data_IF_661809088744
#
_entry.id   IF_661809088744
#
_cell.length_a   1.000
_cell.length_b   1.000
_cell.length_c   1.000
_cell.angle_alpha   90.00
_cell.angle_beta   90.00
_cell.angle_gamma   90.00
#
_symmetry.space_group_name_H-M   'P 1'
#
loop_
_entity.id
_entity.type
_entity.pdbx_description
1 polymer ?
#
# COMPACT_ATOMS: atom_id res chain seq x y z
N UNK A 1 -9.98 5.80 18.76
CA UNK A 1 -9.02 5.70 17.81
C UNK A 1 -8.75 4.73 17.73
N UNK A 2 -7.69 4.29 16.41
CA UNK A 2 -7.69 3.19 16.41
C UNK A 2 -6.13 3.32 17.15
N UNK A 3 -5.97 2.32 18.04
CA UNK A 3 -4.39 2.43 18.70
C UNK A 3 -3.07 1.60 17.15
N UNK A 4 -2.40 2.49 17.09
CA UNK A 4 -1.34 2.39 16.17
C UNK A 4 -0.07 2.57 16.84
N UNK A 5 0.69 1.74 16.38
CA UNK A 5 2.50 2.00 17.10
C UNK A 5 3.81 2.20 16.01
N UNK A 6 4.01 3.63 15.93
CA UNK A 6 5.23 3.26 14.59
C UNK A 6 6.49 2.98 15.17
N UNK A 7 7.22 1.78 14.68
CA UNK A 7 7.86 1.10 14.90
C UNK A 7 9.56 2.06 14.01
N UNK A 8 10.66 1.85 14.76
CA UNK A 8 12.03 2.50 14.53
C UNK A 8 13.02 1.61 14.66
N UNK A 9 14.01 1.51 13.43
CA UNK A 9 15.02 1.12 13.67
C UNK A 9 16.14 2.42 13.27
N UNK A 10 17.11 1.88 14.11
CA UNK A 10 18.48 3.11 14.05
C UNK A 10 17.90 4.54 14.01
N UNK A 11 16.81 5.27 14.54
CA UNK A 11 16.44 6.36 14.71
C UNK A 11 15.15 6.31 13.20
N UNK A 12 15.09 5.40 12.64
CA UNK A 12 14.48 5.63 11.31
C UNK A 12 13.00 4.91 11.12
N UNK A 13 11.91 5.86 10.77
CA UNK A 13 10.62 4.56 10.64
C UNK A 13 10.72 3.66 9.86
N UNK A 14 10.67 2.61 10.20
CA UNK A 14 9.85 1.11 9.13
C UNK A 14 9.05 0.33 8.92
N UNK A 15 7.98 1.02 10.10
CA UNK A 15 6.38 0.18 9.95
C UNK A 15 6.09 0.85 10.79
N UNK A 16 4.36 0.50 10.53
CA UNK A 16 3.66 0.96 11.87
C UNK A 16 2.89 -0.55 12.07
N UNK A 17 2.41 -0.81 13.71
CA UNK A 17 1.30 -1.56 13.70
C UNK A 17 0.25 -0.92 14.02
N UNK A 18 -1.09 -1.88 13.55
CA UNK A 18 -2.39 -1.58 13.81
C UNK A 18 -3.20 -2.81 13.54
N UNK A 19 -3.91 -2.95 14.93
CA UNK A 19 -4.72 -3.76 15.02
C UNK A 19 -4.02 -5.54 14.65
N UNK A 20 -2.98 -5.59 15.52
CA UNK A 20 -1.86 -6.79 14.89
C UNK A 20 -1.01 -7.03 14.07
N UNK A 21 -1.28 -6.04 12.58
CA UNK A 21 -0.82 -5.98 11.54
C UNK A 21 0.16 -5.17 11.36
N UNK A 22 1.57 -5.75 10.78
CA UNK A 22 2.51 -4.82 10.69
C UNK A 22 2.76 -4.50 9.37
N UNK A 23 2.86 -3.06 9.16
CA UNK A 23 2.44 -2.49 7.68
C UNK A 23 3.83 -1.36 7.61
N UNK A 24 4.35 -1.88 6.12
CA UNK A 24 5.78 -0.88 6.17
C UNK A 24 5.67 0.31 5.96
N UNK A 25 5.81 1.57 6.51
CA UNK A 25 6.00 2.81 5.96
C UNK A 25 6.24 3.10 4.62
N UNK A 26 5.04 4.23 3.93
CA UNK A 26 5.58 4.53 2.96
C UNK A 26 6.99 5.40 2.29
N UNK A 27 7.60 5.87 3.61
CA UNK A 27 9.03 6.32 3.09
C UNK A 27 9.90 5.50 3.23
N UNK A 28 9.73 3.77 3.26
CA UNK A 28 10.72 2.89 3.40
C UNK A 28 10.77 2.23 2.15
N UNK A 29 11.38 3.10 1.11
CA UNK A 29 11.70 2.05 0.08
C UNK A 29 12.31 1.08 -0.43
N UNK A 30 13.29 0.93 0.06
CA UNK A 30 14.01 -0.40 0.24
C UNK A 30 13.27 -1.51 0.02
N UNK A 31 11.51 -1.46 1.49
CA UNK A 31 11.02 -2.77 1.60
C UNK A 31 10.22 -2.59 0.47
N UNK A 32 9.80 -1.59 0.19
CA UNK A 32 8.52 -0.95 -0.95
C UNK A 32 8.73 -1.97 -2.25
N UNK A 33 10.21 -1.72 -2.93
CA UNK A 33 10.80 -2.29 -3.81
C UNK A 33 10.72 -3.67 -3.75
N UNK A 34 10.64 -4.15 -2.48
CA UNK A 34 10.55 -5.76 -2.88
C UNK A 34 9.20 -6.44 -2.68
N UNK A 35 8.10 -5.48 -2.35
CA UNK A 35 7.17 -6.07 -2.56
C UNK A 35 6.19 -5.82 -3.26
N UNK A 36 5.36 -7.31 -3.73
CA UNK A 36 4.96 -7.15 -4.77
C UNK A 36 3.93 -6.25 -5.35
N UNK A 37 3.65 -5.71 -6.25
CA UNK A 37 2.99 -4.45 -7.01
C UNK A 37 1.77 -4.38 -7.41
N UNK A 38 0.95 -3.96 -7.15
CA UNK A 38 -0.22 -3.64 -7.99
C UNK A 38 -0.55 -2.17 -8.93
N UNK A 39 -0.50 -2.14 -9.95
CA UNK A 39 -0.39 -0.47 -10.94
C UNK A 39 -1.41 -0.25 -11.08
N UNK A 40 -1.92 0.76 -10.78
CA UNK A 40 -3.53 1.58 -10.54
C UNK A 40 -3.42 2.67 -12.02
N UNK A 41 -4.81 2.78 -12.81
CA UNK A 41 -4.58 3.82 -13.13
C UNK A 41 -4.22 5.17 -12.53
N UNK A 42 -4.54 6.36 -13.92
CA UNK A 42 -4.41 7.57 -13.01
C UNK A 42 -5.64 8.04 -12.42
N UNK A 43 -6.47 7.73 -13.09
CA UNK A 43 -8.04 8.07 -12.55
C UNK A 43 -8.15 7.73 -10.94
N UNK A 44 -7.79 6.70 -10.78
CA UNK A 44 -7.54 5.60 -9.08
C UNK A 44 -6.74 5.93 -8.20
N UNK A 45 -5.99 7.02 -8.87
CA UNK A 45 -4.87 8.16 -7.68
C UNK A 45 -5.55 8.80 -6.97
N UNK A 46 -6.27 9.98 -7.09
CA UNK A 46 -6.63 11.07 -6.22
C UNK A 46 -7.88 9.67 -4.91
N UNK A 47 -7.97 8.86 -5.45
CA UNK A 47 -9.22 7.82 -4.30
C UNK A 47 -8.20 7.06 -3.44
N UNK A 48 -7.27 6.84 -3.80
CA UNK A 48 -6.30 5.62 -3.59
C UNK A 48 -5.39 6.83 -2.92
N UNK A 49 -5.02 7.68 -2.80
CA UNK A 49 -4.69 8.77 -1.61
C UNK A 49 -5.99 9.79 -0.76
N UNK A 50 -7.06 9.15 -1.16
CA UNK A 50 -8.11 9.52 -0.64
C UNK A 50 -8.28 8.79 0.66
N UNK A 51 -7.50 7.18 0.85
CA UNK A 51 -7.63 6.52 1.50
C UNK A 51 -9.41 5.67 1.06
N UNK A 52 -9.08 5.53 0.06
CA UNK A 52 -10.08 4.30 -0.97
C UNK A 52 -9.64 3.24 -0.74
N UNK A 53 -10.38 2.17 -0.57
CA UNK A 53 -10.23 0.80 -1.34
C UNK A 53 -9.73 0.75 -2.72
N UNK A 54 -8.88 -0.24 -2.68
CA UNK A 54 -8.76 -0.56 -4.89
C UNK A 54 -9.72 -1.30 -5.36
N UNK A 55 -10.13 -0.76 -6.37
CA UNK A 55 -11.23 -1.30 -7.08
C UNK A 55 -11.15 -2.13 -8.24
N UNK A 56 -11.00 -3.05 -8.71
CA UNK A 56 -11.12 -4.10 -10.19
C UNK A 56 -10.60 -3.35 -11.02
N UNK A 57 -11.84 -2.49 -11.41
CA UNK A 57 -11.73 -1.82 -12.55
C UNK A 57 -10.04 -0.74 -13.26
N UNK A 58 -9.55 -0.25 -11.99
CA UNK A 58 -8.90 0.67 -11.57
C UNK A 58 -7.41 -0.02 -11.82
N UNK A 59 -7.38 -1.62 -11.44
CA UNK A 59 -6.09 -1.85 -11.67
C UNK A 59 -5.48 -2.28 -13.09
N UNK A 60 -4.11 -1.79 -13.29
CA UNK A 60 -3.62 -1.81 -14.88
C UNK A 60 -2.92 -2.69 -14.95
N UNK A 61 -1.70 -3.66 -13.70
CA UNK A 61 -1.33 -4.51 -13.43
C UNK A 61 -0.60 -5.22 -12.16
N UNK A 62 0.08 -6.34 -12.41
CA UNK A 62 0.07 -6.93 -11.36
C UNK A 62 1.38 -7.32 -11.52
N UNK A 63 2.67 -7.66 -10.02
CA UNK A 63 3.63 -8.25 -10.73
C UNK A 63 4.39 -8.27 -9.29
N UNK A 64 5.01 -9.77 -9.14
CA UNK A 64 5.43 -10.49 -7.89
C UNK A 64 4.18 -11.87 -7.97
N UNK A 65 4.22 -12.78 -7.00
CA UNK A 65 3.45 -13.58 -6.45
C UNK A 65 2.61 -13.04 -4.46
N UNK A 66 1.89 -13.52 -4.24
CA UNK A 66 0.79 -12.95 -2.97
C UNK A 66 0.05 -13.74 -2.53
N UNK A 67 -0.45 -13.95 -1.67
CA UNK A 67 -1.31 -14.56 -0.87
C UNK A 67 -2.70 -13.37 -0.77
N UNK A 68 -3.74 -14.23 -0.77
CA UNK A 68 -4.65 -13.78 0.31
C UNK A 68 -4.07 -13.29 1.16
N UNK A 69 -4.72 -11.74 1.97
CA UNK A 69 -3.92 -11.03 2.59
C UNK A 69 -2.70 -10.64 2.89
N UNK A 70 -2.06 -10.58 2.25
CA UNK A 70 -1.06 -10.48 2.35
C UNK A 70 -0.86 -9.00 1.56
N UNK A 71 0.39 -8.43 2.09
CA UNK A 71 0.72 -6.95 1.26
C UNK A 71 0.73 -7.01 0.23
N UNK A 72 0.69 -5.77 -0.64
CA UNK A 72 1.33 -5.74 -1.92
C UNK A 72 0.86 -3.96 -1.54
N UNK A 73 2.48 -2.79 -2.49
CA UNK A 73 2.43 -1.99 -2.54
C UNK A 73 1.68 -1.76 -3.94
N UNK A 74 0.91 -0.69 -3.59
CA UNK A 74 -0.09 0.00 -5.00
C UNK A 74 0.82 1.14 -5.49
N UNK A 75 0.83 0.97 -6.85
CA UNK A 75 1.45 2.25 -7.56
C UNK A 75 0.54 3.20 -8.83
N UNK A 76 0.80 4.05 -8.98
CA UNK A 76 0.87 4.62 -10.50
C UNK A 76 1.19 4.13 -11.66
N UNK A 77 0.75 4.09 -12.97
CA UNK A 77 0.85 3.45 -13.89
C UNK A 77 1.88 4.97 -15.05
N UNK A 78 2.09 5.68 -14.31
CA UNK A 78 3.11 6.75 -15.58
C UNK A 78 4.35 7.06 -15.00
N UNK A 79 3.99 6.93 -13.52
CA UNK A 79 5.59 7.06 -12.85
C UNK A 79 6.02 5.97 -12.22
N UNK A 80 5.15 4.86 -11.60
CA UNK A 80 5.68 3.60 -10.57
C UNK A 80 5.42 4.84 -9.26
N UNK A 81 5.29 5.77 -8.71
CA UNK A 81 5.40 6.00 -7.39
C UNK A 81 4.85 5.31 -6.32
N UNK A 82 5.22 4.91 -5.64
CA UNK A 82 4.42 4.10 -4.68
C UNK A 82 3.21 5.28 -3.63
N UNK A 83 2.23 4.56 -3.45
CA UNK A 83 0.67 5.55 -3.31
C UNK A 83 -0.01 5.04 -1.91
N UNK A 84 0.48 3.90 -2.02
CA UNK A 84 -0.41 2.98 -0.92
C UNK A 84 0.14 1.66 -0.37
N UNK A 85 0.39 1.21 0.85
CA UNK A 85 0.26 0.31 1.34
C UNK A 85 -1.13 -0.84 1.33
N UNK A 86 -1.10 -1.96 0.83
CA UNK A 86 -2.84 -2.25 1.07
C UNK A 86 -2.44 -4.05 1.27
N UNK A 87 -3.85 -4.53 1.87
CA UNK A 87 -3.81 -6.14 2.08
C UNK A 87 -4.75 -6.49 0.59
N UNK A 88 -4.37 -7.01 0.06
CA UNK A 88 -4.78 -8.12 -0.95
C UNK A 88 -5.68 -8.77 -0.79
N UNK A 89 -6.92 -8.95 -1.00
CA UNK A 89 -8.19 -9.92 -1.04
C UNK A 89 -8.70 -11.16 -1.52
N UNK A 90 -7.38 -11.32 -3.04
CA UNK A 90 -6.96 -12.27 -3.11
C UNK A 90 -5.53 -12.72 -3.43
N UNK A 91 -5.50 -14.63 -3.42
CA UNK A 91 -4.43 -14.48 -4.18
C UNK A 91 -3.75 -14.20 -5.28
N UNK A 92 -2.58 -13.33 -5.97
CA UNK A 92 -2.00 -13.12 -7.55
C UNK A 92 -2.50 -13.66 -8.86
N UNK A 93 -2.73 -15.33 -8.58
CA UNK A 93 -3.46 -16.40 -9.32
C UNK A 93 -4.43 -15.76 -9.99
N UNK A 94 -5.69 -15.59 -9.08
CA UNK A 94 -6.95 -15.37 -9.05
C UNK A 94 -7.63 -13.85 -9.28
N UNK A 95 -6.15 -12.64 -8.42
CA UNK A 95 -6.52 -11.38 -8.52
C UNK A 95 -6.99 -10.74 -10.14
N UNK A 96 -6.14 -11.03 -10.95
CA UNK A 96 -6.25 -10.92 -12.45
C UNK A 96 -7.41 -10.96 -13.26
N UNK A 97 -7.94 -11.87 -12.60
CA UNK A 97 -9.76 -12.73 -12.69
C UNK A 97 -10.78 -11.83 -12.56
N UNK A 98 -10.70 -11.07 -11.45
CA UNK A 98 -11.62 -10.49 -10.35
C UNK A 98 -11.68 -9.46 -11.29
N UNK A 99 -13.14 -9.00 -12.32
CA UNK A 99 -13.48 -7.82 -12.86
C UNK A 99 -13.61 -6.73 -12.50
N UNK A 100 -14.52 -7.24 -10.98
CA UNK A 100 -15.44 -5.67 -10.61
C UNK A 100 -15.48 -6.42 -9.02
N UNK A 101 -15.86 -5.46 -8.36
CA UNK A 101 -15.77 -4.91 -6.54
C UNK A 101 -14.28 -5.18 -6.30
N UNK A 102 -14.37 -4.49 -5.19
CA UNK A 102 -12.74 -4.13 -3.81
C UNK A 102 -11.93 -4.92 -4.25
N UNK A 103 -10.52 -5.28 -4.48
CA UNK A 103 -9.24 -6.11 -4.09
C UNK A 103 -8.38 -5.77 -3.58
N UNK A 104 -8.48 -4.31 -3.36
CA UNK A 104 -7.11 -4.45 -2.03
C UNK A 104 -7.90 -3.66 -1.50
N UNK A 105 -7.64 -3.90 0.01
CA UNK A 105 -8.02 -3.01 1.11
C UNK A 105 -6.73 -1.94 1.21
N UNK A 106 -6.95 -0.83 1.56
CA UNK A 106 -6.21 0.13 1.77
C UNK A 106 -5.71 0.40 3.53
N UNK A 107 -4.61 0.04 3.32
CA UNK A 107 -3.85 0.32 4.84
C UNK A 107 -3.03 1.41 5.28
N UNK A 108 -2.53 2.22 4.39
CA UNK A 108 -1.66 2.88 4.20
C UNK A 108 -1.66 3.42 3.26
N UNK A 109 -2.07 5.06 2.67
CA UNK A 109 -1.65 5.51 2.15
C UNK A 109 -1.18 6.71 2.02
N UNK A 110 -0.61 7.45 1.19
CA UNK A 110 0.33 8.96 0.72
C UNK A 110 -1.08 10.57 1.67
N UNK A 111 -0.37 10.94 2.46
CA UNK A 111 -1.51 11.85 2.75
C UNK A 111 -2.41 11.75 4.49
N UNK A 112 -2.05 10.29 4.40
CA UNK A 112 -2.57 9.83 5.99
C UNK A 112 -2.06 10.20 7.01
N UNK A 113 -2.31 9.96 7.82
CA UNK A 113 -2.25 10.53 9.34
C UNK A 113 -0.52 9.99 9.54
N UNK A 114 -0.51 8.76 9.54
CA UNK A 114 0.84 7.73 10.05
C UNK A 114 1.77 8.90 8.67
N UNK A 115 1.87 8.97 7.61
CA UNK A 115 2.27 9.38 6.37
C UNK A 115 2.79 10.93 6.98
N UNK A 116 1.81 11.59 7.18
CA UNK A 116 2.27 12.91 7.54
C UNK A 116 3.27 13.12 9.02
N UNK A 117 2.90 11.87 10.39
CA UNK A 117 3.97 11.76 11.17
C UNK A 117 5.13 11.15 10.78
N UNK A 118 5.40 10.64 10.01
CA UNK A 118 6.32 9.77 9.51
C UNK A 118 7.67 10.62 8.37
N UNK A 119 6.58 11.19 7.96
CA UNK A 119 7.68 12.09 6.83
C UNK A 119 8.15 12.67 6.59
N UNK A 120 8.65 13.61 8.15
CA UNK A 120 9.55 14.33 8.69
C UNK A 120 10.44 13.84 9.51
N UNK A 121 10.31 12.60 9.79
CA UNK A 121 11.31 11.99 10.40
C UNK A 121 12.17 10.66 10.13
N UNK A 122 11.64 10.84 8.48
CA UNK A 122 12.33 9.99 7.55
C UNK A 122 13.24 10.93 7.51
N UNK A 123 14.78 10.36 7.66
CA UNK A 123 16.14 10.92 6.96
C UNK A 123 16.33 10.51 5.74
N UNK A 124 16.54 12.20 5.03
CA UNK A 124 16.99 12.01 4.21
C UNK A 124 18.41 11.16 4.05
#
# INVERSE_FOLDING_TARGET
MKNSEVIFVDGNPVAFKRDGQLVPVLTNAIVLEKMPRVTVDMGAVPHVTGGADVMAPGVRGVQGSFREKELVVVVDEKHGKSLAVGMSLYDSERFSAVKKGKVIANLHYVGDLIWEIVKPLAQR
#
